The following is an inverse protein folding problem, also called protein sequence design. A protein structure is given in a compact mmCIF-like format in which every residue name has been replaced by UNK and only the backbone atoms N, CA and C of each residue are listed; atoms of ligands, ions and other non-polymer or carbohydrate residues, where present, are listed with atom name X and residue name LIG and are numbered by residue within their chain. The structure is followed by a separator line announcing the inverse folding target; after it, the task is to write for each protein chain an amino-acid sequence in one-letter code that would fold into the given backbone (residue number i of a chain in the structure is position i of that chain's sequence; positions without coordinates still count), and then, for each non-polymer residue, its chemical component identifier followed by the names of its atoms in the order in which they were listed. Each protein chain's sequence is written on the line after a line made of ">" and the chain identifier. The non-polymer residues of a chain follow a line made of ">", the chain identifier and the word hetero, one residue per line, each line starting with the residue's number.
data_IF_539408441136
#
_entry.id   IF_539408441136
#
_cell.length_a   1.000
_cell.length_b   1.000
_cell.length_c   1.000
_cell.angle_alpha   90.00
_cell.angle_beta   90.00
_cell.angle_gamma   90.00
#
_symmetry.space_group_name_H-M   'P 1'
#
loop_
_entity.id
_entity.type
_entity.pdbx_description
1 polymer ?
#
# COMPACT_ATOMS: atom_id res chain seq x y z
N UNK A 1 -9.78 31.08 5.26
CA UNK A 1 -9.48 29.48 5.15
C UNK A 1 -9.53 28.88 6.35
N UNK A 2 -10.42 28.62 7.13
CA UNK A 2 -10.01 27.79 8.42
C UNK A 2 -8.75 26.53 7.90
N UNK A 3 -7.78 27.06 8.99
CA UNK A 3 -6.22 26.43 8.45
C UNK A 3 -6.89 25.02 8.97
N UNK A 4 -6.49 24.01 7.99
CA UNK A 4 -6.56 22.81 8.21
C UNK A 4 -6.59 22.02 9.72
N UNK A 5 -7.63 22.00 10.36
CA UNK A 5 -7.57 21.25 11.42
C UNK A 5 -6.92 20.02 11.35
N UNK A 6 -6.20 19.46 12.44
CA UNK A 6 -5.49 18.00 11.65
C UNK A 6 -6.82 17.59 12.47
N UNK A 7 -7.20 16.26 12.08
CA UNK A 7 -7.97 15.40 11.80
C UNK A 7 -7.44 14.39 13.16
N UNK A 8 -7.74 13.90 13.92
CA UNK A 8 -7.37 13.19 15.00
C UNK A 8 -6.73 11.72 14.58
N UNK A 9 -5.87 11.39 14.27
CA UNK A 9 -5.38 10.24 13.61
C UNK A 9 -6.29 9.04 14.01
N UNK A 10 -6.88 8.61 14.75
CA UNK A 10 -7.70 7.75 15.14
C UNK A 10 -8.72 7.49 14.20
N UNK A 11 -9.24 8.81 13.72
CA UNK A 11 -10.62 9.38 12.59
C UNK A 11 -9.23 8.58 10.96
N UNK A 12 -8.54 9.01 10.62
CA UNK A 12 -7.99 8.49 9.77
C UNK A 12 -8.09 6.50 9.07
N UNK A 13 -8.14 6.67 7.58
CA UNK A 13 -8.13 5.40 7.55
C UNK A 13 -7.05 4.50 7.25
N UNK A 14 -7.52 3.81 7.96
CA UNK A 14 -5.79 2.65 8.21
C UNK A 14 -5.41 2.10 7.04
N UNK A 15 -4.19 2.16 6.81
CA UNK A 15 -3.61 1.67 6.38
C UNK A 15 -2.52 0.74 6.41
N UNK A 16 -3.32 -0.39 5.75
CA UNK A 16 -2.66 -2.00 5.99
C UNK A 16 -2.02 -2.11 5.01
N UNK A 17 -0.45 -2.30 5.20
CA UNK A 17 0.16 -3.10 4.14
C UNK A 17 0.59 -4.30 4.40
N UNK A 18 -0.33 -5.73 3.69
CA UNK A 18 -0.41 -6.65 3.28
C UNK A 18 -1.14 -7.37 4.89
N UNK A 19 -1.25 -8.54 5.68
CA UNK A 19 -2.04 -9.02 7.19
C UNK A 19 -1.00 -9.18 7.42
N UNK A 20 -1.56 -9.40 8.85
CA UNK A 20 -0.18 -9.01 10.26
C UNK A 20 0.66 -9.84 10.04
N UNK A 21 1.84 -9.57 10.70
CA UNK A 21 3.26 -10.83 10.47
C UNK A 21 4.05 -10.16 9.59
N UNK A 22 5.68 -11.12 9.83
CA UNK A 22 6.89 -10.40 9.31
C UNK A 22 6.66 -9.76 7.91
N UNK A 23 5.86 -9.94 7.50
CA UNK A 23 5.39 -9.32 5.76
C UNK A 23 5.22 -7.90 5.53
N UNK A 24 4.21 -7.72 6.63
CA UNK A 24 3.43 -6.50 7.13
C UNK A 24 4.98 -5.11 7.66
N UNK A 25 5.52 -5.95 8.92
CA UNK A 25 6.48 -5.58 9.47
C UNK A 25 7.49 -5.06 8.46
N UNK A 26 8.02 -5.40 7.79
CA UNK A 26 9.08 -5.32 6.91
C UNK A 26 8.68 -4.68 5.55
N UNK A 27 7.19 -4.26 4.91
CA UNK A 27 6.46 -3.39 4.69
C UNK A 27 6.36 -1.65 5.24
N UNK A 28 6.30 -1.86 6.34
CA UNK A 28 5.98 -0.81 7.12
C UNK A 28 7.77 0.08 7.42
N UNK A 29 8.74 -0.93 7.72
CA UNK A 29 9.87 -0.37 8.26
C UNK A 29 10.30 -0.03 6.78
N UNK A 30 10.31 -0.26 5.76
CA UNK A 30 10.18 0.24 4.18
C UNK A 30 9.78 1.46 4.25
N UNK A 31 8.23 1.44 4.37
CA UNK A 31 7.92 3.01 4.47
C UNK A 31 8.69 3.89 5.43
N UNK A 32 8.95 3.33 6.35
CA UNK A 32 9.47 4.49 7.71
C UNK A 32 10.96 4.94 7.01
N UNK A 33 11.39 3.80 6.61
CA UNK A 33 12.76 4.51 5.95
C UNK A 33 13.01 5.00 4.75
N UNK A 34 11.79 4.96 3.81
CA UNK A 34 11.47 5.74 2.49
C UNK A 34 11.55 5.52 1.23
N UNK A 35 12.11 3.72 1.75
CA UNK A 35 12.39 2.93 0.76
C UNK A 35 11.38 2.69 0.15
N UNK A 36 10.04 2.21 0.96
CA UNK A 36 8.53 2.19 0.43
C UNK A 36 7.85 3.33 -0.17
N UNK A 37 7.74 3.87 -1.33
CA UNK A 37 6.97 5.14 -1.62
C UNK A 37 5.76 4.76 -2.52
N UNK A 38 5.43 3.88 -3.07
CA UNK A 38 4.64 3.26 -3.76
C UNK A 38 3.88 1.60 -3.50
N UNK A 39 2.77 1.66 -3.78
CA UNK A 39 1.89 0.94 -4.08
C UNK A 39 1.69 0.64 -4.83
N UNK A 40 0.40 -1.01 -5.09
CA UNK A 40 -0.16 -1.30 -6.11
C UNK A 40 -1.14 -2.29 -5.90
N UNK A 41 -2.55 -1.91 -5.86
CA UNK A 41 -3.64 -2.85 -5.91
C UNK A 41 -4.17 -3.25 -7.37
N UNK A 42 -5.38 -3.94 -7.16
CA UNK A 42 -6.11 -4.22 -8.76
C UNK A 42 -7.19 -3.12 -8.88
N UNK A 43 -7.47 -2.64 -9.84
CA UNK A 43 -8.56 -2.15 -10.11
C UNK A 43 -10.07 -2.77 -9.55
N UNK A 44 -10.04 -3.91 -9.80
CA UNK A 44 -11.30 -4.42 -9.30
C UNK A 44 -11.46 -4.69 -7.53
N UNK A 45 -10.46 -3.99 -6.59
CA UNK A 45 -10.67 -3.86 -5.76
C UNK A 45 -11.91 -2.54 -5.34
N UNK A 46 -11.99 -1.59 -6.15
CA UNK A 46 -12.45 -0.46 -5.87
C UNK A 46 -13.99 -0.71 -6.64
N UNK A 47 -15.23 0.66 -5.93
CA UNK A 47 -16.18 0.24 -6.74
C UNK A 47 -16.39 0.52 -8.23
N UNK A 48 -17.33 0.57 -8.82
CA UNK A 48 -17.71 0.89 -10.36
C UNK A 48 -17.81 2.78 -10.13
N UNK A 49 -16.77 3.15 -10.80
CA UNK A 49 -16.95 4.48 -11.21
C UNK A 49 -15.64 5.17 -10.08
N UNK A 50 -15.20 4.42 -9.77
CA UNK A 50 -13.87 4.71 -9.12
C UNK A 50 -12.66 6.00 -9.67
N UNK A 51 -12.27 6.84 -9.41
CA UNK A 51 -11.90 7.91 -9.62
C UNK A 51 -10.24 8.23 -9.11
N UNK A 52 -9.20 7.26 -9.56
CA UNK A 52 -8.06 7.75 -9.27
C UNK A 52 -7.80 9.13 -8.67
N UNK A 53 -7.78 10.44 -9.15
CA UNK A 53 -7.49 11.60 -8.90
C UNK A 53 -8.45 11.84 -7.50
N UNK A 54 -9.20 11.72 -6.87
CA UNK A 54 -10.07 12.02 -6.16
C UNK A 54 -9.38 11.15 -4.46
N UNK A 55 -8.24 10.64 -4.91
CA UNK A 55 -7.78 9.77 -3.57
C UNK A 55 -6.14 10.66 -3.66
N UNK A 56 -5.84 11.80 -4.76
CA UNK A 56 -4.47 12.72 -4.59
C UNK A 56 -4.94 13.27 -3.30
N UNK A 57 -3.86 13.10 -2.20
CA UNK A 57 -3.89 14.19 -0.82
C UNK A 57 -5.02 13.19 0.10
N UNK A 58 -5.20 12.13 -0.21
CA UNK A 58 -5.86 11.48 0.78
C UNK A 58 -4.50 11.35 2.15
N UNK A 59 -5.12 10.92 3.75
CA UNK A 59 -4.06 10.36 4.44
C UNK A 59 -4.66 8.80 4.83
N UNK A 60 -3.83 8.47 5.16
CA UNK A 60 -4.09 7.08 6.16
C UNK A 60 -3.00 6.50 6.89
N UNK A 61 -3.73 6.11 8.13
CA UNK A 61 -2.55 5.89 9.52
C UNK A 61 -1.75 4.20 9.02
N UNK A 62 -0.82 4.44 8.86
CA UNK A 62 0.18 3.53 8.76
C UNK A 62 0.07 2.40 10.02
N UNK A 63 -0.24 0.89 9.46
CA UNK A 63 -0.19 -0.18 11.03
C UNK A 63 0.46 -0.82 11.10
N UNK A 64 0.91 -1.13 12.33
CA UNK A 64 2.38 -2.29 12.50
C UNK A 64 1.21 -3.70 12.36
N UNK A 65 1.62 -4.87 12.50
CA UNK A 65 1.38 -5.95 12.87
C UNK A 65 0.58 -6.42 13.86
N UNK A 66 0.53 -5.20 14.92
CA UNK A 66 -0.11 -4.49 16.19
C UNK A 66 -1.23 -4.19 16.44
N UNK A 67 -1.77 -3.50 15.77
CA UNK A 67 -2.65 -2.58 15.00
C UNK A 67 -2.57 -1.35 15.96
N UNK A 68 -0.89 -0.92 16.25
CA UNK A 68 -0.44 0.17 16.61
C UNK A 68 0.20 1.11 15.50
N UNK A 69 -0.63 2.62 15.11
CA UNK A 69 -0.32 3.40 14.23
C UNK A 69 1.43 3.75 14.42
N UNK A 70 2.11 3.73 12.90
CA UNK A 70 3.79 4.27 13.36
C UNK A 70 3.98 5.50 12.75
N UNK A 71 3.10 5.74 11.45
CA UNK A 71 3.43 6.89 10.88
C UNK A 71 1.88 7.50 10.12
N UNK A 72 1.93 8.30 9.59
CA UNK A 72 0.61 8.96 8.66
C UNK A 72 0.93 9.08 7.50
N UNK A 73 0.62 8.56 5.98
CA UNK A 73 1.51 8.87 4.95
C UNK A 73 0.35 9.67 4.19
N UNK A 74 0.64 10.18 3.01
CA UNK A 74 -0.06 10.91 1.89
C UNK A 74 0.12 10.55 0.67
N UNK A 75 -0.91 9.85 0.11
CA UNK A 75 -0.97 10.14 -1.45
C UNK A 75 -0.97 11.11 -2.49
N UNK A 76 0.39 11.22 -3.04
CA UNK A 76 0.81 11.90 -3.87
C UNK A 76 0.54 12.12 -5.33
N UNK A 77 0.28 10.59 -5.59
CA UNK A 77 0.18 10.45 -7.21
C UNK A 77 -0.73 9.25 -7.19
N UNK A 78 -2.17 8.89 -7.82
CA UNK A 78 -2.58 7.66 -8.19
C UNK A 78 -2.48 7.95 -9.98
N UNK A 79 -2.45 6.72 -10.10
CA UNK A 79 -2.80 6.11 -11.85
C UNK A 79 -2.96 5.29 -11.98
N UNK A 80 -4.35 4.63 -13.37
CA UNK A 80 -4.36 3.64 -13.51
C UNK A 80 -3.64 2.83 -14.57
N UNK A 81 -3.18 1.54 -14.67
CA UNK A 81 -2.46 1.75 -16.18
C UNK A 81 -2.91 -0.45 -15.92
N UNK A 82 -2.39 -0.97 -16.99
CA UNK A 82 -2.06 -2.81 -17.70
C UNK A 82 -1.12 -2.99 -16.60
N UNK A 83 -1.27 -4.24 -15.66
CA UNK A 83 0.04 -4.85 -15.41
C UNK A 83 0.99 -5.20 -15.94
N UNK A 84 0.89 -5.09 -17.16
CA UNK A 84 2.31 -5.21 -18.02
C UNK A 84 3.03 -3.81 -17.96
N UNK A 85 2.53 -2.59 -17.94
CA UNK A 85 2.88 -1.61 -17.87
C UNK A 85 3.55 -1.14 -16.95
N UNK A 86 3.68 -1.35 -15.26
CA UNK A 86 4.31 -1.44 -14.73
C UNK A 86 5.48 -1.47 -14.61
N UNK A 87 6.46 -0.43 -14.29
CA UNK A 87 7.92 -0.06 -15.11
C UNK A 87 9.12 -0.71 -13.33
N UNK A 88 9.92 -0.63 -13.56
CA UNK A 88 11.55 -1.16 -12.58
C UNK A 88 10.91 -0.28 -11.71
N UNK A 89 10.72 1.27 -12.40
CA UNK A 89 10.71 2.33 -10.89
C UNK A 89 10.15 2.36 -9.96
N UNK A 90 8.55 2.05 -10.01
CA UNK A 90 7.65 1.28 -9.26
C UNK A 90 8.03 0.54 -8.74
N UNK A 91 8.03 -0.44 -9.18
CA UNK A 91 8.41 -1.75 -8.65
C UNK A 91 9.47 -1.87 -7.43
N UNK A 92 10.85 -1.02 -7.57
CA UNK A 92 11.75 -0.67 -7.03
C UNK A 92 10.74 0.25 -5.56
N UNK A 93 10.09 1.17 -5.71
CA UNK A 93 10.14 2.06 -5.22
C UNK A 93 8.45 1.18 -4.21
N UNK A 94 8.04 -0.20 -4.62
CA UNK A 94 7.17 -0.56 -3.73
C UNK A 94 8.23 -1.11 -2.36
N UNK A 95 9.73 -1.13 -2.61
CA UNK A 95 10.65 -1.28 -0.99
C UNK A 95 10.65 -2.85 -0.30
N UNK A 96 9.75 -3.57 -1.45
CA UNK A 96 10.11 -5.19 -0.85
C UNK A 96 11.32 -6.20 -1.08
N UNK A 97 12.25 -5.59 -1.90
CA UNK A 97 13.12 -5.97 -1.89
C UNK A 97 13.50 -6.51 -3.79
N UNK A 98 12.62 -6.45 -4.09
CA UNK A 98 12.61 -6.64 -5.87
C UNK A 98 13.96 -6.98 -6.84
N UNK A 99 14.18 -7.49 -7.49
CA UNK A 99 15.31 -6.61 -8.61
C UNK A 99 14.80 -5.75 -9.32
N UNK A 100 13.72 -5.74 -10.34
CA UNK A 100 12.98 -5.33 -11.22
C UNK A 100 11.06 -5.66 -11.44
N UNK A 101 11.08 -5.25 -12.24
CA UNK A 101 9.56 -5.46 -12.61
C UNK A 101 8.40 -6.42 -12.52
N UNK A 102 9.75 -7.55 -13.29
CA UNK A 102 9.50 -9.09 -13.48
C UNK A 102 9.20 -9.46 -12.58
N UNK A 103 10.27 -9.51 -11.42
CA UNK A 103 10.22 -9.96 -10.51
C UNK A 103 8.99 -9.63 -9.01
N UNK A 104 8.97 -8.24 -9.21
CA UNK A 104 7.36 -8.02 -8.26
C UNK A 104 6.48 -8.04 -8.93
N UNK A 105 6.02 -8.45 -10.34
CA UNK A 105 5.03 -8.96 -10.52
C UNK A 105 4.42 -10.10 -10.41
N UNK A 106 5.77 -11.37 -10.24
CA UNK A 106 5.67 -12.56 -10.25
C UNK A 106 5.12 -12.76 -8.35
N UNK A 107 5.67 -11.76 -7.87
CA UNK A 107 5.36 -11.64 -5.95
C UNK A 107 3.71 -11.02 -6.09
N UNK A 108 3.42 -9.83 -6.95
CA UNK A 108 2.00 -9.71 -6.64
C UNK A 108 1.14 -10.84 -7.43
N UNK A 109 1.49 -11.46 -8.50
CA UNK A 109 0.23 -12.43 -8.73
C UNK A 109 0.29 -13.58 -7.69
N UNK A 110 1.70 -13.96 -6.99
CA UNK A 110 1.19 -14.58 -6.02
C UNK A 110 0.33 -14.30 -4.99
N UNK A 111 0.01 -13.27 -4.23
CA UNK A 111 -0.40 -12.59 -3.69
C UNK A 111 -2.08 -12.47 -4.25
N UNK A 112 -2.52 -11.96 -5.40
CA UNK A 112 -3.57 -11.58 -5.43
C UNK A 112 -4.24 -13.08 -6.18
N UNK A 113 -3.65 -14.41 -6.21
CA UNK A 113 -3.64 -15.95 -6.60
C UNK A 113 -3.76 -16.58 -4.94
N UNK A 114 -3.38 -16.11 -3.47
CA UNK A 114 -3.39 -16.40 -2.37
C UNK A 114 -5.12 -16.79 -1.79
N UNK A 115 -5.01 -17.77 -1.26
CA UNK A 115 -6.78 -18.25 -1.03
C UNK A 115 -7.65 -16.99 -0.02
N UNK A 116 -6.83 -16.31 0.70
CA UNK A 116 -6.61 -15.29 1.09
C UNK A 116 -7.43 -14.00 0.68
N UNK A 117 -5.96 -13.82 -0.50
CA UNK A 117 -7.25 -12.69 -1.36
C UNK A 117 -8.28 -13.01 -2.24
N UNK A 118 -8.35 -14.43 -2.51
CA UNK A 118 -9.63 -14.96 -3.38
C UNK A 118 -10.59 -15.30 -2.38
N UNK A 119 -10.36 -15.50 -1.07
CA UNK A 119 -11.66 -15.18 -0.60
C UNK A 119 -12.33 -13.64 -0.27
N UNK A 120 -11.41 -13.04 -0.54
CA UNK A 120 -11.62 -11.51 -0.25
C UNK A 120 -12.46 -10.74 -1.28
N UNK A 121 -11.98 -10.46 -2.63
CA UNK A 121 -12.48 -10.51 -3.74
C UNK A 121 -13.02 -11.53 -5.02
N UNK A 122 -12.40 -12.69 -4.71
CA UNK A 122 -13.03 -14.12 -5.87
C UNK A 122 -11.80 -14.23 -6.82
N UNK A 123 -11.96 -15.19 -6.97
CA UNK A 123 -11.31 -15.51 -8.42
C UNK A 123 -10.93 -14.64 -9.57
N UNK A 124 -9.65 -13.95 -10.34
CA UNK A 124 -9.56 -13.63 -11.04
C UNK A 124 -8.57 -14.00 -11.52
N UNK A 125 -9.00 -14.09 -13.75
CA UNK A 125 -7.82 -14.61 -14.31
C UNK A 125 -6.57 -12.76 -14.42
N UNK A 126 -6.02 -13.02 -14.15
CA UNK A 126 -4.87 -12.37 -14.05
C UNK A 126 -3.97 -12.46 -15.14
N UNK A 127 -3.97 -11.35 -16.24
CA UNK A 127 -3.42 -11.44 -16.93
C UNK A 127 -2.30 -9.54 -17.34
N UNK A 128 -1.55 -9.85 -18.59
CA UNK A 128 -0.84 -8.31 -18.70
C UNK A 128 -1.92 -7.36 -18.91
N UNK A 129 -3.34 -7.56 -19.13
CA UNK A 129 -4.27 -6.41 -19.28
C UNK A 129 -5.05 -6.13 -18.33
N UNK A 130 -4.67 -6.82 -17.54
CA UNK A 130 -5.28 -6.79 -16.04
C UNK A 130 -4.89 -5.17 -15.30
N UNK A 131 -6.10 -4.11 -14.79
CA UNK A 131 -5.78 -2.84 -14.91
C UNK A 131 -5.22 -3.09 -13.09
N UNK A 132 -4.11 -2.23 -12.89
CA UNK A 132 -3.93 -2.08 -11.59
C UNK A 132 -3.88 -0.33 -11.25
N UNK A 133 -4.11 -0.14 -9.95
CA UNK A 133 -4.59 1.24 -9.43
C UNK A 133 -2.57 1.35 -8.77
N UNK A 134 -1.57 2.42 -9.29
CA UNK A 134 -0.21 2.33 -8.98
C UNK A 134 -0.72 3.48 -8.03
N UNK A 135 -0.17 3.65 -6.20
CA UNK A 135 -0.15 4.68 -5.84
C UNK A 135 1.16 5.39 -5.46
N UNK A 136 1.79 6.61 -5.22
CA UNK A 136 2.60 6.87 -4.87
C UNK A 136 2.34 7.67 -3.29
N UNK A 137 3.14 7.55 -2.25
CA UNK A 137 3.06 7.64 -1.59
C UNK A 137 4.03 9.08 -0.60
N UNK A 138 4.31 10.02 0.56
CA UNK A 138 5.31 9.95 1.08
C UNK A 138 4.37 10.15 2.23
N UNK A 139 5.17 10.37 4.02
CA UNK A 139 5.43 10.74 5.00
C UNK A 139 4.80 11.92 5.45
N UNK A 140 3.68 11.89 6.39
CA UNK A 140 2.88 13.36 6.38
C UNK A 140 3.66 13.98 7.62
N UNK A 141 4.70 15.00 7.01
CA UNK A 141 5.82 15.29 8.32
C UNK A 141 4.37 16.73 9.73
N UNK A 142 3.14 16.50 9.02
CA UNK A 142 2.42 16.54 10.15
C UNK A 142 2.59 15.98 11.20
N UNK A 143 2.29 14.93 10.99
CA UNK A 143 2.02 13.65 12.46
C UNK A 143 3.34 13.13 12.87
N UNK A 144 3.30 12.66 13.97
CA UNK A 144 4.51 11.87 14.45
C UNK A 144 4.50 10.78 13.90
N UNK A 145 5.90 10.02 13.99
CA UNK A 145 6.60 9.07 13.48
C UNK A 145 6.94 8.33 14.53
N UNK A 146 6.31 6.98 14.94
CA UNK A 146 6.82 5.90 15.99
C UNK A 146 7.55 5.21 15.01
N UNK A 147 8.56 3.88 16.25
CA UNK A 147 9.42 2.95 16.36
C UNK A 147 8.38 1.88 16.00
N UNK A 148 8.35 1.10 15.02
CA UNK A 148 7.54 -0.24 14.77
C UNK A 148 7.92 -1.29 16.48
N UNK A 149 6.72 -1.73 16.55
CA UNK A 149 7.48 -3.00 17.63
C UNK A 149 6.75 -4.28 16.59
N UNK A 150 8.45 -5.13 16.67
CA UNK A 150 8.80 -6.48 15.90
C UNK A 150 7.29 -7.83 16.21
N UNK A 151 6.80 -7.78 15.22
CA UNK A 151 5.99 -9.02 15.18
C UNK A 151 6.91 -10.57 15.82
N UNK A 152 6.10 -10.77 16.66
CA UNK A 152 6.68 -11.97 17.64
C UNK A 152 5.77 -13.11 17.37
N UNK A 153 5.97 -14.19 16.77
CA UNK A 153 5.02 -15.07 16.32
C UNK A 153 4.54 -15.76 17.50
N UNK A 154 4.65 -15.80 18.62
CA UNK A 154 4.04 -16.08 19.93
C UNK A 154 3.46 -16.19 20.43
N UNK A 155 2.46 -15.62 19.73
CA UNK A 155 1.16 -15.38 20.43
C UNK A 155 -0.16 -15.66 19.48
#
# INVERSE_FOLDING_TARGET
>A
MPQDALEPISALPRGEFAFPGPLRDALVTAILNGTKTTTTSLLAEYPHGYKPQEDVGNLEAVLDSHDNVVCVIRTTEVQVCRLADVNDEHALAEGEGYADASEWRAGHEEFWRSPEFVEYIGELDINDDTQVVRQRFAIDSRYPVKALEPWNAET
#
